data_IF_683459264964
#
_entry.id   IF_683459264964
#
_cell.length_a   1.000
_cell.length_b   1.000
_cell.length_c   1.000
_cell.angle_alpha   90.00
_cell.angle_beta   90.00
_cell.angle_gamma   90.00
#
_symmetry.space_group_name_H-M   'P 1'
#
loop_
_entity.id
_entity.type
_entity.pdbx_description
1 polymer ?
#
# COMPACT_ATOMS: atom_id res chain seq x y z
N UNK A 1 17.83 -1.25 10.77
CA UNK A 1 17.54 0.32 10.64
C UNK A 1 17.10 0.29 9.34
N UNK A 2 16.18 0.83 8.64
CA UNK A 2 15.88 0.71 7.16
C UNK A 2 16.47 1.34 6.63
N UNK A 3 16.95 1.53 5.71
CA UNK A 3 18.11 2.84 4.48
C UNK A 3 17.00 2.55 3.54
N UNK A 4 16.48 3.84 2.67
CA UNK A 4 16.04 3.84 1.80
C UNK A 4 17.02 3.84 0.28
N UNK A 5 17.45 2.55 -0.22
CA UNK A 5 18.24 2.76 -1.83
C UNK A 5 18.07 3.63 -2.71
N UNK A 6 16.86 3.47 -2.67
CA UNK A 6 16.03 4.28 -4.12
C UNK A 6 15.85 5.78 -4.10
N UNK A 7 16.10 6.34 -5.12
CA UNK A 7 15.62 7.88 -4.94
C UNK A 7 14.31 7.82 -5.40
N UNK A 8 13.46 9.56 -5.08
CA UNK A 8 12.50 9.51 -5.97
C UNK A 8 12.20 9.26 -7.00
N UNK A 9 11.21 8.92 -8.07
CA UNK A 9 10.49 8.83 -9.09
C UNK A 9 10.80 10.26 -9.62
N UNK A 10 10.36 10.37 -11.33
CA UNK A 10 10.39 11.80 -11.43
C UNK A 10 9.23 12.13 -11.43
N UNK A 11 8.15 13.53 -11.47
CA UNK A 11 6.62 13.83 -11.52
C UNK A 11 5.92 13.06 -12.97
N UNK A 12 5.47 12.60 -12.77
CA UNK A 12 4.91 12.04 -14.13
C UNK A 12 3.97 12.98 -14.75
N UNK A 13 3.65 12.90 -16.06
CA UNK A 13 3.06 13.70 -17.04
C UNK A 13 1.04 13.67 -16.94
N UNK A 14 0.99 12.43 -16.73
CA UNK A 14 -0.43 11.91 -16.22
C UNK A 14 0.04 10.61 -15.26
N UNK A 15 -1.35 10.75 -14.37
CA UNK A 15 -1.43 9.53 -13.33
C UNK A 15 -2.21 8.48 -14.01
N UNK A 16 -1.57 7.69 -13.30
CA UNK A 16 -2.10 6.16 -13.40
C UNK A 16 -2.32 5.61 -12.17
N UNK A 17 -3.12 5.74 -11.74
CA UNK A 17 -3.27 5.34 -10.35
C UNK A 17 -3.93 4.15 -10.07
N UNK A 18 -2.90 3.41 -9.15
CA UNK A 18 -3.63 1.99 -8.64
C UNK A 18 -3.97 2.16 -7.05
N UNK A 19 -5.05 2.15 -7.11
CA UNK A 19 -5.85 2.21 -5.51
C UNK A 19 -5.61 1.18 -5.14
N UNK A 20 -5.49 0.79 -3.45
CA UNK A 20 -4.87 -0.71 -2.81
C UNK A 20 -5.11 -0.61 -1.14
N UNK A 21 -5.09 -1.80 -0.81
CA UNK A 21 -4.89 -2.01 1.13
C UNK A 21 -4.20 -3.16 1.24
N UNK A 22 -3.54 -3.09 1.84
CA UNK A 22 -2.68 -4.06 2.15
C UNK A 22 -2.89 -4.95 2.85
N UNK A 23 -4.17 -5.01 3.93
CA UNK A 23 -4.34 -6.30 4.30
C UNK A 23 -5.18 -7.33 4.24
N UNK A 24 -6.10 -7.36 2.86
CA UNK A 24 -6.78 -7.25 1.61
C UNK A 24 -6.10 -7.93 0.21
N UNK A 25 -4.72 -7.83 0.08
CA UNK A 25 -4.32 -8.02 -1.14
C UNK A 25 -3.21 -9.48 -1.24
N UNK A 26 -4.41 -10.65 -0.91
CA UNK A 26 -3.97 -11.93 -0.78
C UNK A 26 -4.54 -12.28 -1.13
N UNK A 27 -4.75 -14.08 -1.35
CA UNK A 27 -5.67 -14.85 -1.50
C UNK A 27 -5.94 -15.45 -0.21
N UNK A 28 -5.17 -15.88 0.65
CA UNK A 28 -5.40 -16.18 1.83
C UNK A 28 -6.64 -15.72 2.31
N UNK A 29 -7.55 -16.70 2.88
CA UNK A 29 -8.39 -15.32 4.15
C UNK A 29 -7.65 -14.84 5.35
N UNK A 30 -6.78 -14.12 5.03
CA UNK A 30 -5.98 -13.27 6.36
C UNK A 30 -5.50 -12.30 6.09
N UNK A 31 -5.13 -11.27 7.09
CA UNK A 31 -4.47 -10.02 6.92
C UNK A 31 -3.13 -10.56 5.98
N UNK A 32 -3.22 -9.62 5.01
CA UNK A 32 -1.68 -9.47 4.19
C UNK A 32 -0.76 -9.15 4.64
N UNK A 33 0.44 -8.79 4.63
CA UNK A 33 1.79 -8.33 5.27
C UNK A 33 2.24 -6.93 4.07
N UNK A 34 2.86 -6.06 4.49
CA UNK A 34 4.06 -5.16 3.24
C UNK A 34 4.74 -5.85 2.41
N UNK A 35 5.60 -7.25 3.49
CA UNK A 35 6.30 -8.36 2.57
C UNK A 35 5.35 -8.84 1.33
N UNK A 36 4.38 -9.32 1.88
CA UNK A 36 3.60 -10.21 0.66
C UNK A 36 3.25 -8.85 -0.53
N UNK A 37 2.95 -8.10 0.06
CA UNK A 37 2.49 -6.78 -1.04
C UNK A 37 3.99 -6.18 -1.87
N UNK A 38 4.43 -5.91 -1.70
CA UNK A 38 6.02 -5.89 -2.52
C UNK A 38 6.16 -6.88 -3.04
N UNK A 39 6.26 -8.57 -2.37
CA UNK A 39 6.66 -9.48 -3.26
C UNK A 39 5.40 -9.56 -4.84
N UNK A 40 4.40 -9.96 -4.37
CA UNK A 40 3.07 -10.58 -4.82
C UNK A 40 2.29 -9.63 -6.07
N UNK A 41 2.30 -8.29 -5.26
CA UNK A 41 1.31 -7.28 -6.10
C UNK A 41 1.72 -6.12 -6.57
N UNK A 42 3.15 -5.59 -6.14
CA UNK A 42 4.02 -4.48 -6.82
C UNK A 42 4.25 -4.26 -8.11
N UNK A 43 4.92 -6.17 -8.23
CA UNK A 43 4.93 -6.53 -9.50
C UNK A 43 4.28 -6.67 -10.69
N UNK A 44 3.02 -6.85 -10.26
CA UNK A 44 1.45 -7.02 -11.17
C UNK A 44 0.99 -5.66 -11.63
N UNK A 45 1.65 -4.54 -10.19
CA UNK A 45 0.87 -3.06 -10.94
C UNK A 45 2.04 -2.55 -11.84
N UNK A 46 3.14 -2.69 -11.51
CA UNK A 46 4.30 -2.21 -13.00
C UNK A 46 3.44 -3.15 -13.93
N UNK A 47 4.01 -4.17 -14.23
CA UNK A 47 3.43 -5.15 -15.59
C UNK A 47 1.95 -4.18 -16.34
N UNK A 48 1.03 -3.74 -14.75
CA UNK A 48 -0.26 -3.47 -15.92
C UNK A 48 -0.43 -1.64 -16.38
N UNK A 49 1.51 -1.39 -16.05
CA UNK A 49 1.38 0.11 -16.72
C UNK A 49 0.94 1.24 -15.61
N UNK A 50 0.62 0.97 -14.45
CA UNK A 50 0.03 1.96 -14.14
C UNK A 50 1.47 2.96 -13.34
N UNK A 51 1.57 3.81 -12.73
CA UNK A 51 2.58 5.09 -12.42
C UNK A 51 2.68 5.40 -10.86
N UNK A 52 1.46 5.40 -10.82
CA UNK A 52 1.08 5.62 -9.06
C UNK A 52 0.44 4.96 -8.00
N UNK A 53 0.63 4.77 -6.84
CA UNK A 53 -0.20 3.61 -6.27
C UNK A 53 -1.04 4.49 -4.51
N UNK A 54 -1.78 4.61 -5.13
CA UNK A 54 -3.12 5.25 -3.83
C UNK A 54 -3.25 4.01 -2.75
N UNK A 55 -1.81 4.23 -1.48
CA UNK A 55 -1.89 3.25 -0.52
C UNK A 55 -3.03 4.06 1.04
N UNK A 56 -3.95 2.93 0.81
CA UNK A 56 -5.06 2.94 1.93
C UNK A 56 -4.95 2.57 3.05
N UNK A 57 -5.35 3.03 3.93
CA UNK A 57 -5.37 2.08 5.49
C UNK A 57 -3.69 2.11 6.33
N UNK A 58 -3.43 3.01 5.80
CA UNK A 58 -1.84 3.19 6.58
C UNK A 58 -1.53 3.62 8.14
N UNK A 59 -2.57 4.75 8.13
CA UNK A 59 -3.07 5.28 9.58
C UNK A 59 -3.70 4.20 10.14
N UNK A 60 -2.58 4.01 11.54
CA UNK A 60 -3.55 2.75 12.74
C UNK A 60 -4.81 3.30 12.92
N UNK A 61 -5.51 2.30 12.81
CA UNK A 61 -6.77 2.11 13.06
C UNK A 61 -7.32 0.43 13.46
N UNK A 62 -7.71 0.61 15.17
CA UNK A 62 -8.26 -0.68 15.26
C UNK A 62 -9.55 -1.00 15.01
N UNK A 63 -10.16 -0.51 14.12
CA UNK A 63 -11.49 -1.05 13.60
C UNK A 63 -11.14 -1.54 12.45
N UNK A 64 -10.85 -3.00 11.60
CA UNK A 64 -10.14 -3.00 10.80
C UNK A 64 -11.10 -3.23 9.32
N UNK A 65 -12.80 -3.16 9.61
CA UNK A 65 -13.52 -2.76 8.87
C UNK A 65 -14.18 -1.64 8.77
N UNK A 66 -13.31 -0.14 9.34
CA UNK A 66 -13.44 0.93 8.70
C UNK A 66 -12.54 1.20 7.75
N UNK A 67 -11.90 0.11 7.06
CA UNK A 67 -10.92 0.48 5.59
C UNK A 67 -10.45 1.80 5.78
N UNK A 68 -9.57 1.68 7.17
CA UNK A 68 -9.04 2.92 7.11
C UNK A 68 -9.12 4.30 7.93
N UNK A 69 -10.72 4.64 8.13
CA UNK A 69 -11.21 5.81 8.29
C UNK A 69 -11.55 6.37 9.19
N UNK A 70 -11.40 5.39 10.19
CA UNK A 70 -11.71 5.33 12.29
C UNK A 70 -10.34 5.24 12.66
N UNK A 71 -8.81 6.16 12.02
CA UNK A 71 -8.02 6.68 12.63
C UNK A 71 -7.75 6.47 14.44
N UNK A 72 -7.37 5.53 14.51
CA UNK A 72 -7.13 5.33 16.27
C UNK A 72 -5.11 6.52 16.77
N UNK A 73 -4.49 6.05 15.88
CA UNK A 73 -3.01 6.49 16.20
C UNK A 73 -2.41 7.26 14.55
N UNK A 74 -2.33 8.68 14.62
CA UNK A 74 -1.99 9.10 13.48
C UNK A 74 -0.84 9.18 13.04
N UNK A 75 0.27 8.50 14.12
CA UNK A 75 1.61 8.65 13.74
C UNK A 75 2.25 7.03 13.86
N UNK A 76 1.14 6.14 13.88
CA UNK A 76 1.55 4.54 13.87
C UNK A 76 1.56 4.05 12.53
N UNK A 77 2.38 3.27 11.97
CA UNK A 77 1.73 2.66 11.00
C UNK A 77 1.08 1.22 11.09
N UNK A 78 -0.15 0.92 10.23
CA UNK A 78 -0.62 -0.23 10.55
C UNK A 78 -0.17 -1.24 9.88
#
# INVERSE_FOLDING_TARGET
>A
MFHIKNSKVKKPLSLRIYECHVGIATQEPKIGSYKEFIQNVIPRIKRQGYNAIQLMAVMEHAYYASFGYQVTSFYAAS
#
